data_IF_561203247322
#
_entry.id   IF_561203247322
#
_cell.length_a   1.000
_cell.length_b   1.000
_cell.length_c   1.000
_cell.angle_alpha   90.00
_cell.angle_beta   90.00
_cell.angle_gamma   90.00
#
_symmetry.space_group_name_H-M   'P 1'
#
loop_
_entity.id
_entity.type
_entity.pdbx_description
1 polymer ?
#
# COMPACT_ATOMS: atom_id res chain seq x y z
N UNK A 1 -31.28 -39.61 26.18
CA UNK A 1 -31.31 -38.73 25.59
C UNK A 1 -30.90 -36.75 26.17
N UNK A 2 -30.48 -36.85 27.17
CA UNK A 2 -30.61 -35.44 27.44
C UNK A 2 -28.94 -35.03 26.79
N UNK A 3 -27.80 -35.82 26.08
CA UNK A 3 -26.36 -35.41 25.90
C UNK A 3 -26.78 -34.94 24.27
N UNK A 4 -27.55 -35.52 23.34
CA UNK A 4 -27.68 -34.85 22.38
C UNK A 4 -28.24 -33.11 21.99
N UNK A 5 -28.95 -32.67 23.00
CA UNK A 5 -29.15 -31.52 22.80
C UNK A 5 -28.17 -30.04 23.19
N UNK A 6 -27.38 -31.05 24.01
CA UNK A 6 -26.25 -30.17 23.98
C UNK A 6 -25.27 -29.75 23.13
N UNK A 7 -25.04 -31.09 22.49
CA UNK A 7 -23.99 -30.80 21.22
C UNK A 7 -24.52 -30.03 19.94
N UNK A 8 -25.53 -29.92 19.57
CA UNK A 8 -26.67 -29.21 18.80
C UNK A 8 -26.22 -27.27 19.06
N UNK A 9 -26.16 -27.09 20.58
CA UNK A 9 -26.14 -25.59 21.00
C UNK A 9 -24.40 -25.04 20.82
N UNK A 10 -23.49 -26.35 21.38
CA UNK A 10 -22.38 -25.97 20.99
C UNK A 10 -21.93 -25.47 19.20
N UNK A 11 -22.22 -26.32 18.49
CA UNK A 11 -22.10 -26.29 17.09
C UNK A 11 -22.83 -24.96 16.74
N UNK A 12 -23.81 -24.34 17.18
CA UNK A 12 -24.50 -23.24 16.57
C UNK A 12 -23.55 -22.05 16.91
N UNK A 13 -23.32 -22.14 18.10
CA UNK A 13 -22.26 -20.94 18.86
C UNK A 13 -21.06 -21.12 17.91
N UNK A 14 -20.47 -22.12 17.28
CA UNK A 14 -18.91 -22.30 16.67
C UNK A 14 -19.36 -21.72 15.45
N UNK A 15 -20.56 -21.75 14.65
CA UNK A 15 -21.18 -21.93 13.41
C UNK A 15 -21.56 -19.74 13.10
N UNK A 16 -22.18 -19.41 13.85
CA UNK A 16 -22.18 -17.91 14.27
C UNK A 16 -20.67 -17.35 14.59
N UNK A 17 -19.47 -17.63 15.52
CA UNK A 17 -18.73 -16.99 15.43
C UNK A 17 -17.71 -16.66 13.94
N UNK A 18 -17.91 -17.39 12.99
CA UNK A 18 -17.57 -17.53 11.58
C UNK A 18 -18.08 -16.50 10.62
N UNK A 19 -18.85 -16.12 10.55
CA UNK A 19 -19.47 -14.68 9.95
C UNK A 19 -19.02 -12.77 10.45
N UNK A 20 -18.04 -12.93 11.14
CA UNK A 20 -17.55 -11.91 10.86
C UNK A 20 -16.87 -11.16 9.65
N UNK A 21 -17.73 -10.39 8.94
CA UNK A 21 -17.33 -10.06 7.74
C UNK A 21 -16.09 -9.05 7.73
N UNK A 22 -15.17 -9.29 7.88
CA UNK A 22 -14.19 -8.38 7.77
C UNK A 22 -14.27 -7.63 6.65
N UNK A 23 -14.56 -6.09 7.26
CA UNK A 23 -14.75 -4.68 5.89
C UNK A 23 -13.51 -5.05 5.23
N UNK A 24 -13.26 -5.16 4.54
CA UNK A 24 -11.95 -5.65 3.31
C UNK A 24 -11.86 -4.02 3.75
N UNK A 25 -10.30 -3.57 3.66
CA UNK A 25 -10.44 -2.15 3.01
C UNK A 25 -10.20 -2.35 1.45
N UNK A 26 -9.99 -0.90 0.95
CA UNK A 26 -10.48 -0.96 -0.34
C UNK A 26 -9.83 -0.10 -1.33
N UNK A 27 -8.49 -0.15 -1.42
CA UNK A 27 -7.35 0.08 -2.34
C UNK A 27 -7.91 1.93 -2.63
N UNK A 28 -7.55 2.89 -2.98
CA UNK A 28 -7.53 4.03 -3.56
C UNK A 28 -6.97 4.82 -4.14
N UNK A 29 -7.12 5.25 -5.50
CA UNK A 29 -6.35 6.04 -6.18
C UNK A 29 -6.74 7.33 -6.73
N UNK A 30 -5.92 8.59 -6.22
CA UNK A 30 -6.11 9.84 -6.62
C UNK A 30 -5.51 10.70 -7.58
N UNK A 31 -6.12 11.46 -8.27
CA UNK A 31 -4.83 12.19 -9.37
C UNK A 31 -5.80 13.52 -9.38
N UNK A 32 -4.31 14.49 -9.38
CA UNK A 32 -5.21 15.81 -9.52
C UNK A 32 -4.16 16.84 -10.26
N UNK A 33 -4.30 17.44 -11.13
CA UNK A 33 -3.46 18.30 -11.75
C UNK A 33 -3.50 19.88 -11.31
N UNK A 34 -4.34 19.86 -10.03
CA UNK A 34 -4.51 21.24 -9.24
C UNK A 34 -5.94 21.58 -9.73
N UNK A 35 -6.19 21.46 -10.50
CA UNK A 35 -7.54 21.98 -11.42
C UNK A 35 -8.72 20.89 -11.24
N UNK A 36 -8.49 19.95 -11.37
CA UNK A 36 -9.06 18.41 -11.74
C UNK A 36 -8.56 17.74 -10.66
N UNK A 37 -9.52 17.14 -10.39
CA UNK A 37 -9.35 15.87 -8.97
C UNK A 37 -10.13 14.86 -9.52
N UNK A 38 -9.67 13.45 -9.56
CA UNK A 38 -9.99 11.90 -10.28
C UNK A 38 -10.17 11.39 -9.01
N UNK A 39 -10.85 10.40 -8.16
CA UNK A 39 -10.37 9.49 -7.04
C UNK A 39 -11.42 8.49 -7.68
N UNK A 40 -10.57 6.85 -7.71
CA UNK A 40 -10.91 6.02 -7.90
C UNK A 40 -11.08 4.92 -7.28
N UNK A 41 -11.68 3.99 -6.49
CA UNK A 41 -11.32 3.02 -5.36
C UNK A 41 -11.32 1.62 -6.35
N UNK A 42 -11.05 0.85 -5.79
CA UNK A 42 -11.43 -0.69 -6.14
C UNK A 42 -13.03 -1.33 -6.08
N UNK A 43 -12.88 -1.46 -7.26
CA UNK A 43 -14.22 -2.09 -7.39
C UNK A 43 -15.50 -0.84 -8.21
N UNK A 44 -15.12 0.47 -7.48
CA UNK A 44 -16.08 1.62 -8.00
C UNK A 44 -15.73 2.02 -9.08
N UNK A 45 -16.27 2.78 -9.76
CA UNK A 45 -16.80 3.31 -11.01
C UNK A 45 -15.16 4.47 -11.59
N UNK A 46 -14.46 3.67 -12.49
CA UNK A 46 -13.52 4.40 -13.29
C UNK A 46 -12.40 2.93 -13.04
N UNK A 47 -12.43 1.70 -12.28
CA UNK A 47 -11.56 1.29 -12.08
C UNK A 47 -11.94 0.14 -13.33
N UNK A 48 -10.77 -0.15 -13.98
CA UNK A 48 -10.55 -1.09 -14.95
C UNK A 48 -10.16 -2.32 -14.31
N UNK A 49 -9.81 -2.71 -13.33
CA UNK A 49 -9.50 -4.12 -12.50
C UNK A 49 -10.55 -4.83 -12.19
N UNK A 50 -10.89 -6.39 -12.20
CA UNK A 50 -12.20 -6.61 -11.75
C UNK A 50 -11.33 -7.64 -10.39
N UNK A 51 -10.15 -7.20 -10.24
CA UNK A 51 -9.35 -8.01 -8.86
C UNK A 51 -9.16 -7.12 -7.60
N UNK A 52 -9.55 -8.08 -6.66
CA UNK A 52 -9.86 -7.32 -5.34
C UNK A 52 -7.95 -6.74 -5.36
N UNK A 53 -7.81 -5.79 -4.51
CA UNK A 53 -6.58 -5.20 -4.06
C UNK A 53 -5.57 -4.76 -5.24
N UNK A 54 -6.39 -4.29 -6.72
CA UNK A 54 -5.74 -3.86 -7.52
C UNK A 54 -6.86 -2.81 -8.37
N UNK A 55 -6.23 -1.91 -7.85
CA UNK A 55 -7.21 -0.13 -9.04
C UNK A 55 -6.38 -0.04 -10.35
N UNK A 56 -7.28 -0.04 -11.34
CA UNK A 56 -6.37 0.24 -12.53
C UNK A 56 -7.11 1.65 -13.20
N UNK A 57 -6.54 2.59 -13.04
CA UNK A 57 -6.98 3.63 -14.00
C UNK A 57 -6.53 4.13 -15.16
N UNK A 58 -7.24 4.68 -15.94
CA UNK A 58 -6.96 5.25 -17.39
C UNK A 58 -7.73 6.08 -18.05
N UNK A 59 -7.81 7.71 -17.62
CA UNK A 59 -8.74 8.83 -17.72
C UNK A 59 -8.92 8.57 -19.14
N UNK A 60 -10.03 9.08 -19.44
CA UNK A 60 -10.56 9.67 -20.53
C UNK A 60 -9.22 10.74 -20.91
N UNK A 61 -9.42 10.93 -22.38
CA UNK A 61 -8.76 11.90 -23.14
C UNK A 61 -9.21 12.96 -22.79
N UNK A 62 -8.16 14.02 -22.08
CA UNK A 62 -8.43 15.84 -21.90
C UNK A 62 -9.27 15.75 -20.26
N UNK A 63 -9.05 14.43 -19.31
CA UNK A 63 -9.46 14.80 -18.49
C UNK A 63 -8.79 16.20 -17.71
N UNK A 64 -7.44 15.10 -17.93
CA UNK A 64 -6.42 16.63 -17.47
C UNK A 64 -5.86 17.20 -18.29
N UNK A 65 -6.06 18.67 -17.89
CA UNK A 65 -5.60 19.80 -19.04
C UNK A 65 -4.26 19.58 -19.71
N UNK A 66 -3.93 18.87 -20.36
CA UNK A 66 -2.21 18.97 -20.77
C UNK A 66 -1.71 17.61 -20.84
N UNK A 67 -2.46 16.54 -20.56
CA UNK A 67 -1.94 15.58 -19.36
C UNK A 67 -2.55 14.40 -20.41
N UNK A 68 -1.90 13.57 -20.72
CA UNK A 68 -2.15 11.91 -20.60
C UNK A 68 -1.53 10.74 -19.92
N UNK A 69 -2.41 10.28 -18.93
CA UNK A 69 -2.25 9.26 -17.91
C UNK A 69 -2.42 8.18 -18.24
N UNK A 70 -1.49 7.03 -17.87
CA UNK A 70 -1.82 5.57 -18.12
C UNK A 70 -1.46 5.11 -16.68
N UNK A 71 -2.26 4.47 -15.92
CA UNK A 71 -2.14 3.86 -14.77
C UNK A 71 -2.15 2.82 -14.73
N UNK A 72 -0.99 2.09 -14.50
CA UNK A 72 -0.96 0.79 -14.79
C UNK A 72 -1.42 -0.21 -13.27
N UNK A 73 -1.45 0.25 -12.93
CA UNK A 73 -2.40 0.13 -11.59
C UNK A 73 -1.81 0.66 -10.08
N UNK A 74 -2.50 0.41 -8.83
CA UNK A 74 -2.20 -0.03 -7.77
C UNK A 74 -2.62 -0.74 -7.05
N UNK A 75 -1.71 -1.67 -6.65
CA UNK A 75 -1.39 -3.08 -6.26
C UNK A 75 -1.23 -2.52 -4.71
N UNK A 76 -2.08 -3.68 -4.15
CA UNK A 76 -2.20 -3.88 -2.48
C UNK A 76 -2.82 -5.44 -1.90
N UNK A 77 -2.99 -5.53 -0.63
CA UNK A 77 -3.55 -6.83 -0.15
C UNK A 77 -4.64 -7.19 -0.95
N UNK A 78 -5.60 -7.86 -0.99
CA UNK A 78 -5.12 -9.31 -0.77
C UNK A 78 -4.05 -9.70 -2.05
N UNK A 79 -3.62 -8.70 -3.17
CA UNK A 79 -2.53 -9.49 -4.08
C UNK A 79 -1.30 -9.48 -3.48
N UNK A 80 -0.62 -8.45 -3.12
CA UNK A 80 0.36 -8.36 -2.41
C UNK A 80 0.34 -8.12 -1.04
N UNK A 81 1.80 -8.81 -0.18
CA UNK A 81 1.04 -8.48 1.84
C UNK A 81 0.53 -9.03 1.89
N UNK A 82 0.26 -8.12 3.12
CA UNK A 82 -1.18 -8.83 4.47
C UNK A 82 -1.86 -7.43 5.23
N UNK A 83 -2.65 -7.73 5.84
CA UNK A 83 -2.88 -6.51 7.12
C UNK A 83 -1.91 -6.41 7.93
N UNK A 84 -0.86 -7.33 8.28
CA UNK A 84 0.18 -7.35 9.18
C UNK A 84 1.61 -7.19 8.43
N UNK A 85 1.70 -7.43 7.42
CA UNK A 85 2.65 -7.35 6.71
C UNK A 85 2.22 -5.73 5.50
N UNK A 86 2.25 -4.65 5.59
CA UNK A 86 1.79 -3.89 4.40
C UNK A 86 2.74 -3.80 3.35
N UNK A 87 2.30 -3.65 2.36
CA UNK A 87 2.64 -3.58 0.63
C UNK A 87 1.52 -3.03 -0.19
N UNK A 88 2.06 -1.49 -0.47
CA UNK A 88 1.94 -0.94 -1.63
C UNK A 88 2.70 -0.97 -2.69
N UNK A 89 1.81 -0.68 -4.22
CA UNK A 89 2.93 -0.81 -4.98
C UNK A 89 2.18 0.16 -6.36
N UNK A 90 2.47 1.29 -6.64
CA UNK A 90 2.13 1.86 -7.86
C UNK A 90 2.96 2.27 -8.90
N UNK A 91 2.19 1.93 -9.96
CA UNK A 91 3.26 1.72 -11.46
C UNK A 91 2.11 3.02 -12.41
N UNK A 92 3.25 3.57 -12.98
CA UNK A 92 2.25 4.72 -13.87
C UNK A 92 3.24 4.98 -14.88
N UNK A 93 2.76 5.65 -15.95
CA UNK A 93 3.31 5.87 -17.37
C UNK A 93 2.57 7.52 -17.33
N UNK A 94 3.34 8.29 -17.75
CA UNK A 94 2.13 9.85 -17.55
C UNK A 94 2.96 10.75 -18.76
N UNK A 95 2.39 11.23 -19.98
CA UNK A 95 2.74 12.10 -20.75
C UNK A 95 2.22 13.04 -20.46
N UNK A 96 2.73 14.33 -20.97
CA UNK A 96 2.40 15.77 -21.11
C UNK A 96 2.64 16.04 -22.40
N UNK A 97 1.26 16.44 -22.95
CA UNK A 97 0.90 17.54 -24.07
C UNK A 97 2.05 18.00 -24.82
N UNK A 98 2.39 18.13 -25.69
CA UNK A 98 3.35 18.77 -27.12
C UNK A 98 2.93 19.96 -26.98
N UNK A 99 3.84 20.95 -26.64
CA UNK A 99 3.62 22.51 -26.87
C UNK A 99 2.79 23.22 -25.22
N UNK A 100 1.94 21.98 -24.48
CA UNK A 100 0.98 22.39 -23.47
C UNK A 100 3.03 23.02 -22.08
N UNK A 101 2.71 24.14 -21.54
CA UNK A 101 3.89 24.63 -20.75
C UNK A 101 4.48 23.25 -19.91
N UNK A 102 5.43 23.49 -18.60
CA UNK A 102 5.66 23.12 -17.60
C UNK A 102 4.13 22.60 -16.64
N UNK A 103 3.91 21.40 -16.09
CA UNK A 103 3.22 21.18 -15.09
C UNK A 103 2.91 20.31 -14.19
N UNK A 104 2.57 19.94 -13.21
CA UNK A 104 2.64 19.51 -12.32
C UNK A 104 1.34 18.40 -11.81
N UNK A 105 1.53 17.12 -12.11
CA UNK A 105 0.44 16.38 -11.47
C UNK A 105 1.24 15.57 -10.29
N UNK A 106 -0.05 15.45 -9.57
CA UNK A 106 0.34 14.81 -8.05
C UNK A 106 -0.75 13.21 -8.23
N UNK A 107 -0.17 12.12 -8.05
CA UNK A 107 -0.84 11.32 -7.85
C UNK A 107 -0.97 10.39 -6.36
N UNK A 108 -1.76 9.77 -5.99
CA UNK A 108 -1.86 9.45 -4.19
C UNK A 108 -1.90 7.82 -4.97
N UNK A 109 -1.79 7.07 -3.98
CA UNK A 109 -2.39 5.43 -3.74
C UNK A 109 -2.28 5.31 -2.22
N UNK A 110 -3.41 4.76 -2.05
CA UNK A 110 -3.42 4.62 -0.63
C UNK A 110 -4.39 3.47 -0.11
N UNK A 111 -4.07 2.63 0.98
CA UNK A 111 -5.12 1.73 1.75
C UNK A 111 -5.33 1.97 2.90
N UNK A 112 -6.32 1.86 3.96
CA UNK A 112 -6.19 1.63 4.81
C UNK A 112 -6.50 0.04 5.66
N UNK A 113 -6.63 -0.48 7.07
CA UNK A 113 -7.33 -1.87 7.73
C UNK A 113 -5.99 -2.20 8.16
N UNK A 114 -4.88 -2.32 8.30
CA UNK A 114 -3.47 -2.46 8.00
C UNK A 114 -2.89 -2.44 9.82
N UNK A 115 -2.61 -3.72 10.34
CA UNK A 115 -2.52 -3.52 11.59
C UNK A 115 -1.29 -4.20 11.75
N UNK A 116 -0.22 -2.92 13.27
CA UNK A 116 1.06 -3.28 13.27
C UNK A 116 1.29 -3.50 14.67
N UNK A 117 1.24 -4.68 14.97
CA UNK A 117 1.15 -5.13 16.03
C UNK A 117 2.67 -4.49 16.87
N UNK A 118 3.47 -4.46 16.66
CA UNK A 118 5.02 -4.08 16.85
C UNK A 118 5.47 -2.86 16.02
N UNK A 119 6.28 -1.94 16.58
CA UNK A 119 7.20 -1.31 15.71
C UNK A 119 8.03 -1.89 14.28
N UNK A 120 7.62 -1.22 13.57
CA UNK A 120 8.49 -1.67 12.08
C UNK A 120 9.71 -0.96 11.23
N UNK A 121 9.78 -1.14 9.67
CA UNK A 121 10.71 -0.61 9.07
C UNK A 121 9.99 -0.17 8.08
N UNK A 122 9.63 0.67 7.35
CA UNK A 122 8.96 1.27 6.42
C UNK A 122 10.24 1.17 5.12
N UNK A 123 10.32 0.90 4.00
CA UNK A 123 11.03 0.70 2.72
C UNK A 123 10.28 1.00 1.58
N UNK A 124 10.98 2.24 1.25
CA UNK A 124 10.23 2.77 -0.02
C UNK A 124 11.19 2.41 -1.13
N UNK A 125 11.62 1.53 -2.23
CA UNK A 125 12.09 1.53 -3.12
C UNK A 125 11.27 2.36 -4.54
N UNK A 126 11.71 2.95 -5.07
CA UNK A 126 11.79 3.59 -6.69
C UNK A 126 11.74 3.90 -7.25
N UNK A 127 11.77 3.55 -8.89
CA UNK A 127 12.63 3.48 -10.08
C UNK A 127 11.97 4.09 -11.71
N UNK A 128 12.70 4.21 -12.48
CA UNK A 128 11.35 4.70 -13.33
C UNK A 128 12.97 5.64 -14.29
N UNK A 129 11.90 6.47 -15.74
CA UNK A 129 12.58 7.49 -16.44
C UNK A 129 11.83 8.92 -16.37
N UNK A 130 12.51 10.00 -16.61
CA UNK A 130 11.80 10.73 -16.00
C UNK A 130 11.92 11.76 -17.65
N UNK A 131 12.31 11.31 -18.70
CA UNK A 131 12.05 12.25 -20.07
C UNK A 131 13.52 12.79 -20.02
N UNK A 132 13.59 13.68 -21.24
CA UNK A 132 14.83 13.92 -21.67
C UNK A 132 14.61 15.32 -21.41
N UNK A 133 14.20 16.27 -20.90
CA UNK A 133 13.82 17.46 -19.88
C UNK A 133 14.81 17.57 -19.10
N UNK A 134 15.56 18.64 -18.57
CA UNK A 134 16.24 18.93 -17.33
C UNK A 134 14.85 19.54 -16.37
N UNK A 135 13.70 20.05 -16.84
CA UNK A 135 12.83 20.99 -15.93
C UNK A 135 11.81 19.66 -15.46
N UNK A 136 12.37 18.15 -15.92
CA UNK A 136 11.27 17.56 -15.25
C UNK A 136 11.79 16.92 -14.19
N UNK A 137 10.84 16.50 -12.87
CA UNK A 137 11.34 16.38 -11.62
C UNK A 137 9.95 15.43 -11.21
N UNK A 138 10.39 14.30 -10.79
CA UNK A 138 9.73 13.36 -9.68
C UNK A 138 9.83 13.58 -7.88
N UNK A 139 8.67 13.72 -7.50
CA UNK A 139 9.39 13.94 -5.98
C UNK A 139 8.34 12.78 -5.37
N UNK A 140 8.86 11.94 -4.71
CA UNK A 140 8.30 10.33 -3.89
C UNK A 140 8.36 10.19 -2.35
N UNK A 141 6.81 10.75 -2.36
CA UNK A 141 6.56 10.40 -0.75
C UNK A 141 5.77 9.23 0.42
N UNK A 142 5.96 8.86 1.07
CA UNK A 142 5.07 7.45 1.63
C UNK A 142 5.13 8.22 2.66
N UNK A 143 3.43 8.20 3.34
CA UNK A 143 2.74 8.36 4.38
C UNK A 143 2.38 7.12 5.40
N UNK A 144 2.39 7.27 6.61
CA UNK A 144 1.37 6.82 7.58
C UNK A 144 0.54 7.95 8.47
N UNK A 145 -0.45 6.73 8.47
CA UNK A 145 -1.56 7.44 9.69
C UNK A 145 -2.51 6.85 10.11
N UNK A 146 -2.45 6.94 11.54
CA UNK A 146 -2.96 6.17 13.09
C UNK A 146 -4.01 6.02 13.20
N UNK A 147 -4.94 7.69 12.52
CA UNK A 147 -6.04 7.20 12.52
C UNK A 147 -6.95 6.74 11.16
N UNK A 148 -5.95 5.29 10.65
CA UNK A 148 -6.72 4.59 9.62
C UNK A 148 -7.71 5.40 8.42
N UNK A 149 -7.36 6.70 7.99
CA UNK A 149 -7.97 7.38 6.90
C UNK A 149 -7.07 7.27 5.81
N UNK A 150 -7.91 6.91 5.06
CA UNK A 150 -6.71 7.01 3.20
C UNK A 150 -6.58 8.13 2.62
N UNK A 151 -5.87 8.56 2.22
CA UNK A 151 -4.84 9.50 1.56
C UNK A 151 -4.79 10.35 2.10
N UNK A 152 -4.71 9.99 3.85
CA UNK A 152 -4.04 11.18 4.48
C UNK A 152 -2.70 11.10 4.83
N UNK A 153 -1.85 11.76 4.87
CA UNK A 153 -0.66 12.46 4.14
C UNK A 153 0.13 13.04 6.26
N UNK A 154 -0.52 12.87 7.52
CA UNK A 154 -0.38 13.27 8.24
C UNK A 154 1.05 13.08 8.90
N UNK A 155 2.01 12.13 8.35
CA UNK A 155 3.05 11.41 9.18
C UNK A 155 3.96 10.85 7.57
N UNK A 156 4.91 11.58 7.78
CA UNK A 156 5.90 11.32 6.40
C UNK A 156 6.86 10.70 6.80
N UNK A 157 7.00 8.97 6.08
CA UNK A 157 7.83 8.49 6.54
C UNK A 157 9.40 8.32 5.74
N UNK A 158 8.92 8.77 4.17
CA UNK A 158 9.80 8.73 3.74
C UNK A 158 9.54 9.74 2.34
N UNK A 159 11.20 10.46 1.54
CA UNK A 159 11.05 11.24 0.62
C UNK A 159 12.27 11.28 -0.15
N UNK A 160 12.10 10.90 -1.47
CA UNK A 160 12.93 11.11 -2.67
C UNK A 160 12.90 12.12 -3.50
N UNK A 161 13.92 12.61 -4.03
CA UNK A 161 13.38 13.57 -4.93
C UNK A 161 14.40 13.21 -6.24
N UNK A 162 14.07 13.16 -7.24
CA UNK A 162 14.56 13.09 -8.68
C UNK A 162 14.69 14.07 -9.99
N UNK A 163 15.66 14.27 -10.48
CA UNK A 163 15.68 15.48 -11.41
C UNK A 163 16.26 15.00 -12.75
N UNK A 164 15.30 15.03 -13.55
CA UNK A 164 15.68 15.01 -15.24
C UNK A 164 16.91 15.42 -15.50
N UNK A 165 17.68 15.10 -16.98
CA UNK A 165 17.00 14.77 -17.90
C UNK A 165 17.50 12.85 -17.13
N UNK A 166 17.37 11.94 -16.85
CA UNK A 166 17.71 10.68 -16.53
C UNK A 166 16.71 9.65 -15.93
N UNK A 167 16.75 8.11 -16.12
CA UNK A 167 16.61 6.96 -15.10
C UNK A 167 16.63 7.29 -13.66
N UNK A 168 15.97 7.15 -12.63
CA UNK A 168 16.11 7.24 -11.44
C UNK A 168 16.28 5.49 -10.74
N UNK A 169 16.37 5.65 -9.46
CA UNK A 169 16.06 4.46 -8.85
C UNK A 169 16.87 4.85 -7.49
N UNK A 170 16.09 4.80 -6.53
CA UNK A 170 16.34 4.86 -5.00
C UNK A 170 15.63 3.99 -4.15
N UNK A 171 16.19 3.40 -3.01
CA UNK A 171 15.73 2.65 -1.36
C UNK A 171 15.78 4.13 -0.45
N UNK A 172 14.55 4.42 0.34
CA UNK A 172 14.29 5.46 1.49
C UNK A 172 13.91 4.33 2.56
N UNK A 173 14.10 4.84 3.89
CA UNK A 173 13.74 4.43 5.00
C UNK A 173 13.20 4.91 5.83
N UNK A 174 12.13 4.36 6.63
CA UNK A 174 11.57 5.37 7.66
C UNK A 174 10.85 4.17 8.91
N UNK A 175 11.05 4.86 10.01
CA UNK A 175 10.44 3.80 11.32
C UNK A 175 8.82 3.95 11.28
N UNK A 176 8.19 3.31 11.71
CA UNK A 176 6.37 2.86 11.66
C UNK A 176 6.29 2.60 13.02
N UNK A 177 5.66 3.27 14.30
CA UNK A 177 5.37 3.01 15.03
C UNK A 177 4.47 1.92 15.06
N UNK A 178 4.13 0.64 16.31
CA UNK A 178 3.00 0.23 16.55
C UNK A 178 1.93 0.65 16.22
N UNK A 179 0.92 0.18 15.36
CA UNK A 179 -0.56 1.05 15.55
C UNK A 179 -1.67 -0.66 15.33
N UNK A 180 -2.49 -0.73 15.87
CA UNK A 180 -3.76 -1.53 15.51
C UNK A 180 -4.40 -1.21 14.01
N UNK A 181 -4.64 0.01 13.86
CA UNK A 181 -5.26 0.08 13.30
C UNK A 181 -4.52 1.54 12.27
N UNK A 182 -4.31 1.15 11.20
CA UNK A 182 -3.57 2.14 9.95
C UNK A 182 -3.63 2.14 8.89
N UNK A 183 -3.40 3.19 7.61
CA UNK A 183 -3.62 3.40 6.81
C UNK A 183 -2.44 3.94 6.15
N UNK A 184 -1.94 3.55 5.27
CA UNK A 184 -0.53 3.87 4.17
C UNK A 184 -1.10 4.95 2.84
N UNK A 185 -0.29 5.83 2.71
CA UNK A 185 -0.64 6.94 1.30
C UNK A 185 1.11 6.53 0.60
N UNK A 186 0.99 6.42 -0.65
CA UNK A 186 1.95 6.49 -1.63
C UNK A 186 1.83 7.84 -2.36
N UNK A 187 2.96 8.52 -2.07
CA UNK A 187 2.41 10.23 -3.15
C UNK A 187 3.52 10.50 -3.86
N UNK A 188 2.68 10.44 -5.64
CA UNK A 188 4.58 11.07 -6.57
C UNK A 188 3.75 12.54 -6.90
N UNK A 189 4.72 13.37 -6.55
CA UNK A 189 4.19 14.74 -7.36
C UNK A 189 5.49 14.93 -8.51
N UNK A 190 4.73 14.96 -9.79
CA UNK A 190 5.69 14.70 -11.13
C UNK A 190 5.38 16.07 -11.83
N UNK A 191 6.44 16.72 -11.76
CA UNK A 191 6.70 18.01 -12.53
C UNK A 191 7.28 17.76 -13.93
N UNK A 192 6.58 18.39 -15.27
CA UNK A 192 7.18 17.79 -16.34
C UNK A 192 6.57 18.80 -17.39
N UNK A 193 7.85 18.88 -18.04
CA UNK A 193 8.13 19.65 -19.57
C UNK A 193 6.73 19.14 -20.47
N UNK A 194 6.57 20.39 -21.74
CA UNK A 194 5.50 19.48 -22.62
C UNK A 194 6.56 18.95 -24.00
N UNK A 195 5.81 17.56 -24.15
CA UNK A 195 5.43 16.96 -25.41
C UNK A 195 6.92 15.35 -24.34
N UNK A 196 6.99 15.70 -23.16
CA UNK A 196 7.44 14.68 -22.51
C UNK A 196 6.90 13.48 -21.83
N UNK A 197 7.53 11.98 -21.71
CA UNK A 197 6.76 11.06 -21.08
C UNK A 197 7.74 10.93 -19.92
N UNK A 198 6.97 9.93 -18.61
CA UNK A 198 7.50 9.67 -17.58
C UNK A 198 7.13 8.70 -17.17
N UNK A 199 8.07 7.24 -17.06
CA UNK A 199 7.17 6.07 -16.16
C UNK A 199 8.03 5.59 -14.84
N UNK A 200 7.80 5.04 -14.34
CA UNK A 200 8.16 4.34 -12.89
C UNK A 200 6.93 3.75 -12.10
N UNK A 201 7.96 3.02 -11.49
CA UNK A 201 7.08 2.43 -10.10
C UNK A 201 7.72 2.74 -8.38
N UNK A 202 6.51 2.58 -7.41
CA UNK A 202 7.09 2.80 -6.54
C UNK A 202 6.33 1.83 -5.70
N UNK A 203 7.32 0.97 -4.65
CA UNK A 203 6.83 -0.02 -3.98
C UNK A 203 7.43 0.50 -2.25
N UNK A 204 6.05 0.34 -1.63
CA UNK A 204 6.43 0.74 0.08
C UNK A 204 5.75 -0.66 0.32
N UNK A 205 6.56 -1.16 1.32
CA UNK A 205 6.66 -2.29 2.03
C UNK A 205 6.97 -2.24 3.39
N UNK A 206 6.50 -2.68 4.27
CA UNK A 206 6.58 -2.32 5.59
C UNK A 206 6.82 -3.81 6.82
N UNK A 207 8.31 -4.07 7.18
CA UNK A 207 8.84 -5.13 7.78
C UNK A 207 8.80 -4.77 9.12
N UNK A 208 7.40 -5.29 9.59
CA UNK A 208 7.37 -5.16 10.78
C UNK A 208 8.05 -6.58 11.72
N UNK A 209 9.29 -6.31 12.76
CA UNK A 209 10.29 -7.66 13.05
C UNK A 209 9.21 -8.81 13.99
N UNK A 210 9.12 -9.73 13.76
CA UNK A 210 8.30 -10.77 14.02
C UNK A 210 8.47 -11.46 15.44
N UNK A 211 8.38 -9.98 15.97
CA UNK A 211 8.51 -10.25 17.32
C UNK A 211 7.75 -11.42 18.02
N UNK A 212 7.16 -11.90 17.70
CA UNK A 212 5.90 -12.87 18.30
C UNK A 212 6.01 -14.97 18.02
N UNK A 213 6.67 -15.15 17.13
CA UNK A 213 6.60 -16.01 16.29
C UNK A 213 7.63 -16.92 16.75
N UNK A 214 9.33 -16.33 17.10
CA UNK A 214 10.31 -16.85 17.32
C UNK A 214 10.65 -17.14 18.78
N UNK A 215 10.10 -16.16 19.62
CA UNK A 215 9.82 -16.46 20.62
C UNK A 215 9.09 -17.37 21.58
N UNK A 216 8.18 -17.50 20.95
CA UNK A 216 6.81 -18.43 21.14
C UNK A 216 7.57 -19.72 20.32
N UNK A 217 7.83 -19.73 19.68
CA UNK A 217 8.29 -21.37 19.53
C UNK A 217 9.56 -21.85 19.75
N UNK A 218 10.55 -20.96 20.38
CA UNK A 218 11.88 -21.45 21.30
C UNK A 218 11.15 -21.54 22.65
N UNK A 219 10.08 -20.80 22.88
CA UNK A 219 9.56 -21.21 23.95
C UNK A 219 8.45 -22.17 24.86
N UNK A 220 8.03 -22.64 23.89
CA UNK A 220 7.22 -24.15 23.34
C UNK A 220 8.46 -25.23 22.77
N UNK A 221 9.36 -24.83 22.38
CA UNK A 221 10.38 -25.73 22.17
C UNK A 221 11.60 -26.22 23.48
N UNK A 222 11.56 -25.32 24.67
CA UNK A 222 11.83 -25.20 25.81
C UNK A 222 10.89 -26.08 26.52
N UNK A 223 10.19 -25.60 26.40
CA UNK A 223 9.08 -26.75 27.75
C UNK A 223 8.70 -27.87 27.49
N UNK A 224 8.93 -28.12 25.90
CA UNK A 224 8.36 -29.69 25.49
C UNK A 224 9.85 -30.27 25.66
N UNK A 225 11.07 -29.59 25.75
CA UNK A 225 12.41 -30.85 25.62
C UNK A 225 12.57 -30.31 27.33
N UNK A 226 11.76 -30.00 28.34
CA UNK A 226 11.64 -29.58 29.97
C UNK A 226 10.92 -31.04 30.33
N UNK A 227 9.64 -31.02 29.61
CA UNK A 227 8.67 -32.00 29.92
C UNK A 227 9.31 -33.34 29.42
N UNK A 228 9.90 -33.67 28.37
CA UNK A 228 10.66 -34.76 28.13
C UNK A 228 12.03 -35.09 29.13
N UNK A 229 12.57 -34.08 29.21
CA UNK A 229 13.97 -34.31 30.44
C UNK A 229 13.54 -34.87 31.88
N UNK A 230 12.15 -34.31 32.52
CA UNK A 230 11.71 -34.74 33.73
C UNK A 230 11.23 -36.09 33.94
N UNK A 231 10.39 -36.35 32.31
CA UNK A 231 9.69 -37.95 32.06
C UNK A 231 10.90 -39.00 32.17
N UNK A 232 12.09 -38.67 32.05
CA UNK A 232 13.56 -40.09 31.75
C UNK A 232 14.16 -39.72 33.08
N UNK A 233 13.58 -39.13 34.50
CA UNK A 233 13.94 -38.82 35.42
C UNK A 233 13.08 -39.78 36.78
N UNK A 234 12.21 -39.96 35.93
CA UNK A 234 10.72 -40.88 37.46
C UNK A 234 10.49 -41.95 36.74
#
# INVERSE_FOLDING_TARGET
MKNLKLNAAILGVALALAATSVSQAVPTIRITDGFTTVTVSDGGVGDGSAIAGFVQYSPPAGTFAGWSVILSGGITKPVIGSVTAPELDLTWQIARTAGAGNGTLTVLFSENGFNLATVGSAQTASGGTLGTSSANSATIRTYYAGNNVELNQASLLTSQVFNGPNPFGQSAFGAVPADPTVAFTVRLDLVQAGGQITSGDIHLFVNAPEGGSMVTFLGTALLALGAFAARRKA
#
